data_IF_861148800572
#
_entry.id   IF_861148800572
#
_cell.length_a   1.000
_cell.length_b   1.000
_cell.length_c   1.000
_cell.angle_alpha   90.00
_cell.angle_beta   90.00
_cell.angle_gamma   90.00
#
_symmetry.space_group_name_H-M   'P 1'
#
loop_
_entity.id
_entity.type
_entity.pdbx_description
1 polymer ?
#
# COMPACT_ATOMS: atom_id res chain seq x y z
N UNK A 1 10.70 -1.97 -21.46
CA UNK A 1 10.20 -3.75 -21.51
C UNK A 1 8.38 -3.72 -22.33
N UNK A 2 7.95 -4.07 -23.36
CA UNK A 2 7.10 -3.98 -24.37
C UNK A 2 5.91 -5.01 -22.97
N UNK A 3 5.32 -3.85 -22.78
CA UNK A 3 4.25 -4.71 -20.96
C UNK A 3 3.15 -5.69 -22.62
N UNK A 4 2.69 -5.08 -23.70
CA UNK A 4 1.48 -5.56 -24.07
C UNK A 4 2.38 -6.80 -24.83
N UNK A 5 3.58 -6.90 -25.72
CA UNK A 5 4.02 -7.69 -26.18
C UNK A 5 4.31 -8.99 -25.35
N UNK A 6 4.56 -8.74 -24.19
CA UNK A 6 4.52 -10.12 -22.94
C UNK A 6 3.54 -10.33 -22.72
N UNK A 7 2.29 -9.11 -22.48
CA UNK A 7 0.85 -9.89 -22.20
C UNK A 7 0.51 -11.04 -23.19
N UNK A 8 0.87 -10.46 -24.34
CA UNK A 8 -0.01 -11.77 -25.26
C UNK A 8 1.39 -13.17 -25.60
N UNK A 9 1.86 -12.98 -24.90
CA UNK A 9 2.87 -14.07 -24.66
C UNK A 9 2.96 -15.34 -23.84
N UNK A 10 1.84 -14.58 -22.64
CA UNK A 10 1.66 -15.64 -21.68
C UNK A 10 0.14 -16.26 -21.86
N UNK A 11 0.63 -17.69 -20.81
CA UNK A 11 -0.77 -18.74 -21.30
C UNK A 11 -1.52 -17.92 -19.88
N UNK A 12 -2.81 -18.42 -20.32
CA UNK A 12 -3.30 -18.02 -18.76
C UNK A 12 -3.04 -18.34 -17.41
N UNK A 13 -2.27 -19.10 -17.81
CA UNK A 13 -1.98 -19.67 -16.15
C UNK A 13 -0.76 -19.04 -15.35
N UNK A 14 -0.09 -18.66 -16.50
CA UNK A 14 1.21 -17.51 -16.25
C UNK A 14 0.64 -16.02 -15.94
N UNK A 15 -0.49 -15.83 -16.08
CA UNK A 15 -1.30 -14.41 -16.15
C UNK A 15 -2.18 -14.22 -14.60
N UNK A 16 -2.39 -16.25 -14.36
CA UNK A 16 -2.64 -16.07 -12.82
C UNK A 16 -2.13 -16.20 -11.83
N UNK A 17 -0.92 -16.85 -12.26
CA UNK A 17 -0.05 -16.58 -11.28
C UNK A 17 0.71 -15.32 -11.05
N UNK A 18 0.69 -14.43 -12.07
CA UNK A 18 1.31 -13.09 -11.85
C UNK A 18 0.25 -12.57 -10.91
N UNK A 19 -1.31 -12.59 -10.70
CA UNK A 19 -2.18 -11.81 -9.90
C UNK A 19 -1.68 -12.76 -8.21
N UNK A 20 -0.94 -13.65 -7.95
CA UNK A 20 -0.36 -13.90 -6.66
C UNK A 20 0.97 -14.02 -6.63
N UNK A 21 1.48 -13.39 -4.90
CA UNK A 21 2.75 -13.74 -4.69
C UNK A 21 3.30 -15.17 -4.80
N UNK A 22 4.76 -15.22 -4.76
CA UNK A 22 5.58 -16.82 -4.85
C UNK A 22 6.00 -16.81 -3.75
N UNK A 23 5.80 -15.86 -2.81
CA UNK A 23 6.10 -15.77 -1.40
C UNK A 23 5.64 -15.17 -0.50
N UNK A 24 5.80 -14.93 0.49
CA UNK A 24 4.83 -13.62 1.62
C UNK A 24 5.67 -12.20 1.44
N UNK A 25 6.42 -12.32 0.08
CA UNK A 25 7.48 -10.88 0.34
C UNK A 25 7.79 -10.66 -0.88
N UNK A 26 7.42 -11.62 -2.20
CA UNK A 26 7.84 -11.30 -3.53
C UNK A 26 6.79 -11.54 -4.77
N UNK A 27 6.77 -10.98 -5.68
CA UNK A 27 6.35 -11.58 -6.81
C UNK A 27 6.22 -12.73 -7.64
N UNK A 28 5.25 -12.89 -8.67
CA UNK A 28 5.60 -14.12 -9.50
C UNK A 28 6.66 -13.46 -10.61
N UNK A 29 7.76 -15.09 -11.05
CA UNK A 29 8.60 -14.19 -12.04
C UNK A 29 7.82 -15.18 -13.58
N UNK A 30 8.35 -14.52 -13.97
CA UNK A 30 8.00 -15.51 -15.59
C UNK A 30 9.24 -15.68 -16.38
N UNK A 31 10.69 -16.34 -16.49
CA UNK A 31 11.85 -16.25 -16.39
C UNK A 31 11.66 -16.53 -17.82
N UNK A 32 10.70 -16.95 -18.69
CA UNK A 32 11.02 -17.49 -20.61
C UNK A 32 10.32 -16.15 -20.98
N UNK A 33 9.96 -15.12 -20.62
CA UNK A 33 9.89 -13.67 -21.03
C UNK A 33 10.17 -12.60 -20.04
N UNK A 34 11.25 -12.89 -19.76
CA UNK A 34 12.38 -12.50 -18.77
C UNK A 34 11.64 -10.87 -17.42
N UNK A 35 10.18 -11.62 -17.43
CA UNK A 35 9.58 -10.75 -16.35
C UNK A 35 10.27 -11.20 -14.91
N UNK A 36 11.06 -9.95 -14.08
CA UNK A 36 12.05 -10.93 -13.05
C UNK A 36 10.75 -10.49 -11.90
N UNK A 37 11.33 -11.56 -10.49
CA UNK A 37 10.37 -11.26 -9.34
C UNK A 37 11.22 -10.03 -8.82
N UNK A 38 10.30 -9.66 -8.40
CA UNK A 38 10.25 -8.11 -7.30
C UNK A 38 9.89 -8.68 -5.70
N UNK A 39 10.84 -7.75 -4.86
CA UNK A 39 10.56 -8.02 -3.51
C UNK A 39 9.59 -6.94 -2.60
N UNK A 40 8.94 -7.32 -1.82
CA UNK A 40 7.89 -6.23 -1.21
C UNK A 40 8.56 -6.60 0.06
N UNK A 41 8.91 -5.34 0.61
CA UNK A 41 8.96 -5.04 2.32
C UNK A 41 8.32 -4.56 3.21
N UNK A 42 7.91 -4.79 4.53
CA UNK A 42 7.72 -3.22 5.12
C UNK A 42 8.57 -2.46 5.59
N UNK A 43 8.49 -1.24 5.68
CA UNK A 43 7.33 -0.62 6.09
C UNK A 43 7.55 1.08 6.60
N UNK A 44 6.59 1.92 6.99
CA UNK A 44 6.31 3.39 7.28
C UNK A 44 6.99 4.03 7.46
N UNK A 45 8.25 2.91 8.78
CA UNK A 45 8.99 4.03 9.20
C UNK A 45 10.82 3.52 9.13
N UNK A 46 10.90 2.61 8.27
CA UNK A 46 12.06 1.83 8.29
C UNK A 46 12.27 0.39 7.30
N UNK A 47 13.09 -0.04 6.93
CA UNK A 47 13.00 -0.78 6.07
C UNK A 47 13.31 -2.14 6.65
N UNK A 48 12.27 -3.22 6.88
CA UNK A 48 11.96 -4.15 7.36
C UNK A 48 12.08 -5.60 6.55
N UNK A 49 13.73 -5.99 6.02
CA UNK A 49 13.88 -7.03 5.21
C UNK A 49 14.28 -8.51 6.07
N UNK A 50 13.31 -9.00 5.75
CA UNK A 50 14.01 -10.60 6.05
C UNK A 50 14.47 -11.38 5.45
N UNK A 51 15.72 -12.29 5.98
CA UNK A 51 16.80 -12.93 5.18
C UNK A 51 16.29 -13.91 4.22
N UNK A 52 14.87 -14.55 4.43
CA UNK A 52 14.12 -15.56 4.25
C UNK A 52 12.69 -15.13 3.49
N UNK A 53 12.71 -14.95 2.71
CA UNK A 53 11.23 -14.20 1.87
C UNK A 53 9.99 -14.91 2.04
N UNK A 54 10.28 -16.26 2.61
CA UNK A 54 9.27 -17.39 2.71
C UNK A 54 8.47 -17.24 3.72
N UNK A 55 9.58 -16.79 4.56
CA UNK A 55 9.15 -16.44 5.95
C UNK A 55 8.32 -15.29 7.02
N UNK A 56 7.62 -15.17 7.61
CA UNK A 56 6.75 -14.26 8.22
C UNK A 56 7.42 -14.12 9.56
N UNK A 57 8.03 -12.79 10.33
CA UNK A 57 8.73 -12.89 11.65
C UNK A 57 10.01 -13.03 12.21
N UNK A 58 10.86 -13.15 11.21
CA UNK A 58 11.92 -13.48 11.15
C UNK A 58 12.70 -12.03 11.73
N UNK A 59 13.80 -12.23 12.44
CA UNK A 59 15.09 -11.31 12.66
C UNK A 59 15.01 -10.57 11.62
N UNK A 60 14.78 -9.28 11.51
CA UNK A 60 14.92 -8.41 9.51
C UNK A 60 16.76 -8.72 10.19
N UNK A 61 17.28 -7.77 8.61
CA UNK A 61 18.73 -7.37 8.40
C UNK A 61 18.55 -5.94 8.89
N UNK A 62 19.67 -5.69 9.27
CA UNK A 62 20.06 -4.29 9.69
C UNK A 62 19.75 -3.59 9.34
N UNK A 63 18.48 -1.97 9.46
CA UNK A 63 18.38 -0.88 8.59
C UNK A 63 18.07 0.21 9.83
N UNK A 64 17.94 1.49 9.50
CA UNK A 64 17.51 2.47 10.51
C UNK A 64 15.95 2.40 10.79
N UNK A 65 15.60 2.60 12.05
CA UNK A 65 14.63 2.74 12.34
C UNK A 65 14.15 4.57 12.52
N UNK A 66 13.04 4.68 11.23
CA UNK A 66 12.87 6.19 11.93
C UNK A 66 11.91 6.29 12.77
N UNK A 67 11.40 7.49 13.05
CA UNK A 67 10.40 8.35 14.41
C UNK A 67 9.24 7.49 13.49
N UNK A 68 7.94 7.23 13.84
CA UNK A 68 6.64 6.43 13.25
C UNK A 68 6.38 7.63 12.79
N UNK A 69 5.28 7.64 11.77
CA UNK A 69 4.40 8.65 11.17
C UNK A 69 3.21 9.16 12.39
N UNK A 70 3.07 9.25 13.05
CA UNK A 70 2.61 10.06 14.44
C UNK A 70 3.58 11.19 15.06
N UNK A 71 4.81 11.09 14.93
CA UNK A 71 5.75 11.65 15.41
C UNK A 71 6.57 12.64 13.98
N UNK A 72 6.62 11.96 12.96
CA UNK A 72 7.08 12.68 11.85
C UNK A 72 5.90 14.05 11.74
N UNK A 73 4.58 13.52 11.85
CA UNK A 73 3.18 13.98 11.44
C UNK A 73 3.86 15.82 12.20
N UNK A 74 4.01 15.44 13.57
CA UNK A 74 4.28 16.39 14.28
C UNK A 74 5.29 17.31 13.94
N UNK A 75 6.25 17.35 13.07
CA UNK A 75 6.83 18.48 12.16
C UNK A 75 6.12 19.09 11.14
N UNK A 76 4.82 18.85 10.95
CA UNK A 76 4.59 19.70 9.79
C UNK A 76 5.52 19.94 8.67
N UNK A 77 6.84 19.30 8.12
CA UNK A 77 7.80 19.56 7.58
C UNK A 77 7.70 19.00 6.26
N UNK A 78 6.84 19.36 4.90
CA UNK A 78 6.80 18.06 3.98
C UNK A 78 8.25 18.14 3.24
N UNK A 79 9.05 18.86 3.36
CA UNK A 79 10.51 19.09 2.59
C UNK A 79 11.44 17.88 3.81
N UNK A 80 11.45 17.70 5.20
CA UNK A 80 11.56 16.55 5.53
C UNK A 80 10.92 15.46 5.22
N UNK A 81 9.17 15.08 5.14
CA UNK A 81 9.77 14.18 5.09
C UNK A 81 9.99 13.43 3.38
N UNK A 82 10.08 13.95 2.89
CA UNK A 82 10.36 13.75 1.32
C UNK A 82 12.18 13.65 1.45
N UNK A 83 12.87 14.05 2.30
CA UNK A 83 14.07 13.60 2.80
C UNK A 83 14.52 12.33 3.36
N UNK A 84 13.18 12.14 4.10
CA UNK A 84 13.33 11.08 4.68
C UNK A 84 12.95 9.81 3.80
N UNK A 85 11.97 9.80 3.05
CA UNK A 85 11.59 9.07 1.83
C UNK A 85 12.73 9.04 0.88
N UNK A 86 13.53 10.05 0.60
CA UNK A 86 15.01 9.18 0.13
C UNK A 86 15.95 8.91 0.48
N UNK A 87 15.51 8.82 1.84
CA UNK A 87 16.95 8.06 2.77
C UNK A 87 16.16 6.38 2.83
N UNK A 88 15.32 6.26 3.17
CA UNK A 88 14.26 5.09 3.06
C UNK A 88 14.85 4.09 1.64
N UNK A 89 14.47 4.66 0.74
CA UNK A 89 14.69 4.42 -1.00
C UNK A 89 16.18 3.74 -1.13
N UNK A 90 16.91 4.72 -0.23
CA UNK A 90 18.70 4.43 -0.48
C UNK A 90 18.62 2.95 0.83
N UNK A 91 18.32 3.05 1.23
CA UNK A 91 18.45 1.63 2.35
C UNK A 91 17.40 0.42 1.33
N UNK A 92 16.49 0.58 0.53
CA UNK A 92 15.58 -0.25 -0.12
C UNK A 92 16.60 -1.06 -1.29
N UNK A 93 17.35 0.12 -1.57
CA UNK A 93 18.52 -0.15 -2.96
C UNK A 93 19.64 -1.01 -2.26
N UNK A 94 19.92 -0.80 -1.01
CA UNK A 94 21.27 -1.60 -0.29
C UNK A 94 20.59 -2.89 0.06
N UNK A 95 19.20 -3.11 0.56
CA UNK A 95 18.62 -4.28 0.78
C UNK A 95 17.86 -5.05 -0.41
N UNK A 96 17.85 -5.00 -1.59
CA UNK A 96 17.28 -5.61 -2.67
C UNK A 96 15.31 -5.20 -2.36
N UNK A 97 15.07 -4.29 -2.17
CA UNK A 97 13.61 -4.28 -1.96
C UNK A 97 12.99 -2.98 -2.60
N UNK A 98 12.64 -3.64 -3.91
CA UNK A 98 11.89 -2.71 -4.93
C UNK A 98 10.66 -2.04 -4.60
N UNK A 99 9.62 -2.42 -3.64
CA UNK A 99 8.55 -1.66 -3.27
C UNK A 99 8.67 -1.37 -1.44
N UNK A 100 8.44 -0.65 -1.50
CA UNK A 100 8.04 -0.13 0.07
C UNK A 100 6.90 -0.17 0.88
N UNK A 101 6.54 -0.90 1.99
CA UNK A 101 4.90 -1.14 2.20
C UNK A 101 4.51 0.04 3.05
N UNK A 102 4.59 1.13 2.54
CA UNK A 102 4.45 2.46 3.34
C UNK A 102 3.75 3.99 1.98
N UNK A 103 3.33 4.29 2.88
CA UNK A 103 3.54 5.36 4.15
C UNK A 103 1.83 4.84 4.37
N UNK A 104 1.40 4.72 5.70
CA UNK A 104 0.47 4.38 6.41
C UNK A 104 -0.60 5.63 6.55
N UNK A 105 -1.57 6.04 6.02
CA UNK A 105 -2.76 6.74 5.76
C UNK A 105 -4.29 6.91 6.60
N UNK A 106 -4.53 6.11 6.92
CA UNK A 106 -5.55 5.70 7.89
C UNK A 106 -5.91 6.78 8.98
N UNK A 107 -6.63 7.37 8.88
CA UNK A 107 -7.18 8.38 10.17
C UNK A 107 -6.87 7.68 11.11
N UNK A 108 -6.73 8.87 12.11
CA UNK A 108 -6.73 8.66 13.89
C UNK A 108 -8.16 9.14 14.27
N UNK A 109 -9.12 7.88 13.83
CA UNK A 109 -10.90 8.02 14.07
C UNK A 109 -10.87 8.45 15.55
N UNK A 110 -9.96 7.33 16.50
CA UNK A 110 -10.17 7.43 17.59
C UNK A 110 -8.86 7.04 18.48
N UNK A 111 -8.27 7.59 19.65
CA UNK A 111 -6.69 7.61 19.96
C UNK A 111 -6.56 6.69 20.48
N UNK A 112 -7.56 5.35 20.71
CA UNK A 112 -7.66 4.01 21.14
C UNK A 112 -7.35 2.92 19.58
N UNK A 113 -7.05 3.43 18.42
CA UNK A 113 -6.18 2.95 17.68
C UNK A 113 -4.79 2.02 17.84
N UNK A 114 -5.03 1.25 17.95
CA UNK A 114 -3.52 0.44 18.00
C UNK A 114 -2.54 0.66 17.19
N UNK A 115 -2.60 0.75 16.20
CA UNK A 115 -1.82 1.34 14.82
C UNK A 115 -1.88 2.98 14.28
N UNK A 116 -2.34 3.59 15.86
CA UNK A 116 -1.88 5.22 15.42
C UNK A 116 -1.23 5.73 15.50
N UNK A 117 0.45 5.14 16.06
CA UNK A 117 1.83 5.49 15.83
C UNK A 117 1.90 5.23 14.53
N UNK A 118 2.13 4.69 13.38
CA UNK A 118 2.13 4.37 11.82
C UNK A 118 1.13 5.09 11.66
N UNK A 119 0.41 5.95 11.53
CA UNK A 119 -0.34 6.82 10.87
C UNK A 119 -0.08 8.45 10.93
N UNK A 120 -0.06 9.34 10.37
CA UNK A 120 0.03 10.81 9.91
C UNK A 120 -0.66 11.49 11.25
N UNK A 121 -2.28 11.21 10.57
CA UNK A 121 -2.75 12.56 11.39
C UNK A 121 -4.40 12.05 11.71
N UNK A 122 -5.52 13.02 12.27
CA UNK A 122 -6.52 12.51 12.46
C UNK A 122 -6.73 13.94 11.37
N UNK A 123 -6.63 15.11 11.08
CA UNK A 123 -6.90 15.90 9.36
C UNK A 123 -6.75 15.45 8.31
N UNK A 124 -7.05 14.98 7.57
CA UNK A 124 -6.96 14.67 6.29
C UNK A 124 -6.07 15.09 5.68
N UNK A 125 -6.00 16.65 5.49
CA UNK A 125 -5.10 17.57 4.92
C UNK A 125 -3.29 17.48 5.12
N UNK A 126 -3.15 17.27 6.04
CA UNK A 126 -2.24 17.32 6.80
C UNK A 126 -1.58 15.69 6.66
N UNK A 127 -2.21 14.60 6.56
CA UNK A 127 -2.14 13.14 6.07
C UNK A 127 -1.80 13.05 4.49
N UNK A 128 -2.53 13.69 3.99
CA UNK A 128 -2.16 13.41 2.56
C UNK A 128 -0.67 14.48 2.19
N UNK A 129 -0.68 15.48 2.77
CA UNK A 129 0.60 16.25 2.16
C UNK A 129 1.88 15.79 2.74
N UNK A 130 1.83 14.96 3.70
CA UNK A 130 2.60 14.20 4.05
C UNK A 130 2.78 12.76 3.51
N UNK A 131 1.84 12.16 3.24
CA UNK A 131 2.11 10.56 2.49
C UNK A 131 2.30 10.78 0.77
N UNK A 132 1.89 12.40 0.36
CA UNK A 132 2.42 12.75 -1.38
C UNK A 132 3.89 12.54 -1.14
N UNK A 133 4.66 13.47 -0.02
CA UNK A 133 5.96 13.63 -0.54
C UNK A 133 6.60 12.72 -0.06
N UNK A 134 6.27 11.35 0.89
CA UNK A 134 6.97 10.37 1.32
C UNK A 134 7.23 9.59 -0.28
N UNK A 135 6.08 9.33 -0.66
CA UNK A 135 6.28 8.82 -2.20
C UNK A 135 6.70 9.24 -2.87
N UNK A 136 6.60 10.41 -3.06
CA UNK A 136 7.34 11.44 -4.38
C UNK A 136 9.27 11.15 -3.98
N UNK A 137 9.83 11.16 -2.48
CA UNK A 137 10.85 11.11 -2.25
C UNK A 137 11.68 9.56 -2.51
N UNK A 138 10.45 8.58 -1.60
CA UNK A 138 11.33 7.05 -2.36
C UNK A 138 10.83 6.71 -3.54
N UNK A 139 10.00 7.28 -4.27
CA UNK A 139 9.83 7.07 -6.03
C UNK A 139 11.09 7.76 -6.33
N UNK A 140 11.17 8.95 -5.99
CA UNK A 140 12.32 10.03 -6.50
C UNK A 140 13.69 8.97 -7.19
N UNK A 141 14.29 7.72 -6.10
CA UNK A 141 14.92 6.92 -6.36
C UNK A 141 14.92 5.82 -7.06
N UNK A 142 13.77 5.51 -7.63
CA UNK A 142 13.34 4.16 -8.58
C UNK A 142 13.20 3.08 -7.21
N UNK A 143 12.39 3.38 -6.38
CA UNK A 143 11.69 2.27 -5.18
C UNK A 143 10.46 2.65 -5.43
N UNK A 144 9.19 1.64 -5.53
CA UNK A 144 7.86 1.90 -5.21
C UNK A 144 7.82 1.60 -3.71
N UNK A 145 5.94 2.30 -3.68
CA UNK A 145 5.32 2.60 -2.45
C UNK A 145 4.34 1.78 -2.36
N UNK A 146 3.84 1.71 -1.30
CA UNK A 146 2.38 0.90 -0.95
C UNK A 146 1.72 1.81 -0.08
N UNK A 147 0.90 2.79 -0.39
CA UNK A 147 -0.24 3.42 0.43
C UNK A 147 -1.26 2.59 0.85
N UNK A 148 -1.32 2.83 2.38
CA UNK A 148 -2.14 1.95 2.82
C UNK A 148 -2.52 2.19 4.17
N UNK A 149 -3.83 1.86 4.82
CA UNK A 149 -4.70 0.99 4.13
C UNK A 149 -6.06 1.17 3.72
N UNK A 150 -6.44 1.05 2.60
CA UNK A 150 -7.20 1.81 1.80
C UNK A 150 -8.87 0.77 1.83
N UNK A 151 -9.61 1.06 2.52
CA UNK A 151 -9.34 2.33 2.99
C UNK A 151 -10.64 2.16 4.66
N UNK A 152 -10.67 3.08 5.35
CA UNK A 152 -11.05 2.88 7.05
C UNK A 152 -10.69 1.80 7.65
N UNK A 153 -9.81 1.42 7.73
CA UNK A 153 -9.02 0.53 8.43
C UNK A 153 -8.67 1.29 9.82
N UNK A 154 -9.72 1.99 10.72
CA UNK A 154 -9.40 2.85 11.73
C UNK A 154 -8.94 2.29 13.30
N UNK A 155 -9.36 0.65 13.42
CA UNK A 155 -9.31 0.18 14.28
C UNK A 155 -9.05 -1.35 14.25
N UNK A 156 -8.27 -2.11 15.31
CA UNK A 156 -7.41 -3.21 15.34
C UNK A 156 -8.66 -4.37 15.80
N UNK A 157 -9.38 -4.07 16.25
CA UNK A 157 -10.06 -5.22 16.94
C UNK A 157 -11.32 -5.02 15.92
N UNK A 158 -11.24 -7.18 15.86
CA UNK A 158 -11.89 -7.29 14.08
C UNK A 158 -11.48 -7.01 13.05
N UNK A 159 -10.50 -6.71 12.54
CA UNK A 159 -9.87 -5.32 11.65
C UNK A 159 -10.41 -7.09 10.40
N UNK A 160 -10.27 -7.81 10.26
CA UNK A 160 -10.42 -8.87 9.69
C UNK A 160 -12.01 -9.56 9.04
N UNK A 161 -12.81 -8.75 10.13
CA UNK A 161 -14.32 -8.85 9.80
C UNK A 161 -15.32 -7.89 10.11
N UNK A 162 -14.81 -7.04 10.41
CA UNK A 162 -15.67 -5.78 10.88
C UNK A 162 -16.47 -5.46 9.77
N UNK A 163 -17.12 -4.51 9.69
CA UNK A 163 -18.31 -3.76 8.50
C UNK A 163 -17.21 -1.94 9.67
N UNK A 164 -17.14 -1.44 8.95
CA UNK A 164 -17.25 0.25 9.13
C UNK A 164 -18.26 0.43 8.02
N UNK A 165 -19.24 0.98 8.97
CA UNK A 165 -20.40 1.83 8.17
C UNK A 165 -20.02 3.02 8.25
N UNK A 166 -20.14 3.63 7.28
CA UNK A 166 -20.03 5.18 7.01
C UNK A 166 -20.59 6.00 5.84
N UNK A 167 -21.24 7.00 6.09
CA UNK A 167 -21.91 8.11 5.50
C UNK A 167 -20.89 8.03 3.93
N UNK A 168 -21.34 8.29 2.92
CA UNK A 168 -20.29 9.16 1.24
C UNK A 168 -19.53 10.30 2.02
N UNK A 169 -20.71 11.12 2.49
CA UNK A 169 -19.68 12.33 3.01
C UNK A 169 -18.40 12.50 3.59
N UNK A 170 -18.88 11.75 4.91
CA UNK A 170 -17.88 11.22 5.99
C UNK A 170 -16.38 10.49 5.45
N UNK A 171 -16.76 9.44 4.35
CA UNK A 171 -16.07 8.93 3.70
C UNK A 171 -15.01 9.68 2.84
N UNK A 172 -15.85 10.55 1.79
CA UNK A 172 -15.52 11.41 0.94
C UNK A 172 -14.38 12.47 1.78
N UNK A 173 -14.82 13.11 2.58
CA UNK A 173 -14.07 14.48 3.41
C UNK A 173 -13.02 14.21 4.16
N UNK A 174 -13.36 12.63 5.10
CA UNK A 174 -12.23 12.38 5.91
C UNK A 174 -11.20 10.77 5.50
N UNK A 175 -11.99 10.03 5.45
CA UNK A 175 -11.41 8.59 5.57
C UNK A 175 -10.55 8.91 3.59
N UNK A 176 -10.75 9.36 2.74
CA UNK A 176 -10.33 9.26 1.36
C UNK A 176 -9.45 10.38 1.28
N UNK A 177 -9.39 11.41 1.45
CA UNK A 177 -8.90 12.98 0.89
C UNK A 177 -7.47 12.22 0.51
N UNK A 178 -7.11 11.89 2.15
CA UNK A 178 -5.23 11.70 2.15
C UNK A 178 -4.99 10.92 1.21
N UNK A 179 -5.30 9.39 1.03
CA UNK A 179 -5.09 8.89 -0.18
C UNK A 179 -5.98 9.49 -1.58
N UNK A 180 -6.60 10.31 -1.71
CA UNK A 180 -6.95 10.79 -3.21
C UNK A 180 -5.79 12.20 -3.12
N UNK A 181 -5.35 12.76 -2.18
CA UNK A 181 -4.39 13.49 -2.85
C UNK A 181 -2.74 12.78 -3.00
N UNK A 182 -2.68 12.18 -2.32
CA UNK A 182 -1.08 10.92 -2.45
C UNK A 182 -1.42 10.72 -4.00
N UNK A 183 -2.73 9.97 -4.42
CA UNK A 183 -2.74 9.51 -5.54
C UNK A 183 -2.35 10.18 -7.01
N UNK A 184 -3.02 11.31 -6.62
CA UNK A 184 -3.07 13.09 -7.27
C UNK A 184 -1.99 13.31 -7.53
N UNK A 185 -1.36 13.18 -6.38
CA UNK A 185 0.08 14.18 -7.03
C UNK A 185 1.56 13.48 -6.43
N UNK A 186 1.26 12.24 -6.19
CA UNK A 186 2.43 11.67 -6.23
C UNK A 186 2.24 9.84 -6.68
N UNK A 187 1.15 9.76 -7.24
CA UNK A 187 1.12 8.52 -8.08
C UNK A 187 1.58 6.98 -7.61
N UNK A 188 1.47 6.56 -6.02
CA UNK A 188 2.49 5.44 -5.63
C UNK A 188 2.32 4.42 -6.64
N UNK A 189 3.38 3.83 -6.75
CA UNK A 189 3.22 2.32 -7.00
C UNK A 189 2.11 1.59 -7.32
N UNK A 190 1.64 0.99 -5.68
CA UNK A 190 0.76 0.07 -5.33
C UNK A 190 0.35 0.75 -4.55
N UNK A 191 -1.04 0.60 -4.05
CA UNK A 191 -2.14 1.05 -3.02
C UNK A 191 -2.53 -0.47 -2.66
N UNK A 192 -2.29 -0.65 -1.10
CA UNK A 192 -3.12 -2.02 -0.09
C UNK A 192 -4.50 -1.38 -0.15
N UNK A 193 -5.44 -2.58 0.03
CA UNK A 193 -6.33 -2.67 0.48
C UNK A 193 -6.40 -2.93 2.13
N UNK A 194 -7.23 -2.59 2.64
CA UNK A 194 -7.70 -2.84 4.19
C UNK A 194 -8.41 -4.61 4.73
N UNK A 195 -8.40 -4.49 5.54
CA UNK A 195 -8.93 -5.79 5.49
C UNK A 195 -10.03 -6.08 6.29
N UNK A 196 -10.98 -4.15 6.20
CA UNK A 196 -12.23 -4.47 6.93
C UNK A 196 -13.07 -4.53 5.71
N UNK A 197 -14.03 -4.88 5.95
CA UNK A 197 -15.29 -4.17 5.19
C UNK A 197 -15.53 -2.78 5.44
N UNK A 198 -16.23 -2.08 4.37
CA UNK A 198 -16.51 -0.50 4.52
C UNK A 198 -18.28 -0.76 3.90
N UNK A 199 -19.03 -0.47 4.51
CA UNK A 199 -20.35 -0.34 4.28
C UNK A 199 -20.95 -2.43 3.69
N UNK A 200 -20.85 -3.26 4.37
CA UNK A 200 -21.00 -4.71 4.02
C UNK A 200 -19.87 -5.32 3.38
N UNK A 201 -19.04 -4.87 2.37
CA UNK A 201 -18.37 -5.07 1.45
C UNK A 201 -16.99 -4.90 1.67
N UNK A 202 -16.17 -6.47 1.98
CA UNK A 202 -14.45 -6.52 2.05
C UNK A 202 -13.69 -5.56 1.17
N UNK A 203 -12.82 -4.27 1.52
CA UNK A 203 -12.36 -3.71 0.70
C UNK A 203 -11.23 -4.12 -0.43
N UNK A 204 -10.79 -5.50 -0.43
CA UNK A 204 -10.50 -6.23 -0.84
C UNK A 204 -11.28 -6.57 -2.48
N UNK A 205 -12.64 -6.27 -1.93
CA UNK A 205 -13.73 -7.01 -3.31
C UNK A 205 -14.61 -5.63 -3.39
N UNK A 206 -14.15 -4.62 -3.19
CA UNK A 206 -15.15 -3.06 -3.07
C UNK A 206 -14.75 -2.30 -4.80
N UNK A 207 -15.62 -2.66 -5.31
CA UNK A 207 -15.81 -2.37 -7.12
C UNK A 207 -15.54 -0.86 -6.93
N UNK A 208 -16.48 0.05 -6.06
CA UNK A 208 -16.38 1.45 -5.85
C UNK A 208 -15.48 1.48 -5.31
N UNK A 209 -14.68 1.33 -4.41
CA UNK A 209 -13.62 1.92 -3.59
C UNK A 209 -12.15 1.61 -5.01
N UNK A 210 -12.01 0.70 -5.45
CA UNK A 210 -11.04 -0.11 -6.17
C UNK A 210 -11.15 0.66 -7.63
N UNK A 211 -12.45 0.10 -8.31
CA UNK A 211 -12.37 0.55 -9.44
C UNK A 211 -12.72 2.09 -9.84
N UNK A 212 -14.01 2.13 -9.02
CA UNK A 212 -15.03 3.93 -9.24
C UNK A 212 -14.12 4.56 -8.71
N UNK A 213 -13.70 4.76 -7.41
CA UNK A 213 -13.29 5.91 -6.88
C UNK A 213 -11.90 5.65 -7.47
N UNK A 214 -10.86 5.09 -7.00
CA UNK A 214 -9.49 4.98 -7.04
C UNK A 214 -8.73 5.14 -8.90
N UNK A 215 -9.40 4.32 -9.14
CA UNK A 215 -8.58 3.84 -10.84
C UNK A 215 -9.91 4.69 -11.65
N UNK A 216 -11.08 5.08 -11.88
CA UNK A 216 -11.91 5.80 -12.66
C UNK A 216 -11.70 7.45 -12.34
N UNK A 217 -12.17 7.49 -11.06
CA UNK A 217 -12.17 9.31 -10.34
C UNK A 217 -10.82 10.15 -10.11
N UNK A 218 -10.15 9.20 -9.43
CA UNK A 218 -8.68 9.53 -9.16
C UNK A 218 -7.73 9.51 -10.06
N UNK A 219 -7.63 8.43 -10.82
CA UNK A 219 -6.77 8.30 -12.04
C UNK A 219 -5.70 7.82 -11.61
N UNK A 220 -6.07 6.74 -10.65
CA UNK A 220 -4.77 5.71 -9.80
C UNK A 220 -3.96 4.78 -11.20
N UNK A 221 -2.94 5.01 -12.00
CA UNK A 221 -2.50 4.24 -12.81
C UNK A 221 -1.99 3.14 -12.27
N UNK A 222 -0.86 2.84 -10.64
CA UNK A 222 -0.78 1.58 -9.68
C UNK A 222 -1.24 0.33 -10.10
N UNK A 223 -0.89 -0.70 -8.75
CA UNK A 223 -1.16 -1.78 -8.71
C UNK A 223 -1.84 -1.77 -7.37
N UNK A 224 -3.11 -2.14 -7.13
CA UNK A 224 -4.01 -2.76 -5.88
C UNK A 224 -3.69 -3.75 -5.28
N UNK A 225 -3.04 -4.20 -4.20
CA UNK A 225 -2.67 -4.95 -3.76
C UNK A 225 -3.47 -5.49 -2.12
N UNK A 226 -3.26 -6.84 -1.79
CA UNK A 226 -4.27 -7.03 -0.60
C UNK A 226 -3.21 -7.20 0.19
N UNK A 227 -3.94 -6.59 1.55
CA UNK A 227 -3.09 -6.79 3.12
C UNK A 227 -2.75 -8.31 3.11
N UNK A 228 -2.19 -8.62 4.11
CA UNK A 228 -2.24 -10.11 4.40
C UNK A 228 -2.82 -11.04 4.87
N UNK A 229 -3.68 -11.87 3.89
CA UNK A 229 -4.97 -12.47 4.22
C UNK A 229 -6.54 -11.87 4.32
N UNK A 230 -6.42 -10.40 3.57
CA UNK A 230 -7.51 -9.60 3.04
C UNK A 230 -8.69 -10.70 2.07
N UNK A 231 -8.06 -11.55 1.49
CA UNK A 231 -8.56 -11.47 0.30
C UNK A 231 -9.63 -12.73 0.82
N UNK A 232 -10.85 -12.78 1.11
CA UNK A 232 -12.07 -14.14 1.00
C UNK A 232 -12.28 -14.87 -0.20
N UNK A 233 -12.23 -13.71 -1.05
CA UNK A 233 -12.86 -14.58 -2.40
C UNK A 233 -11.95 -14.10 -3.70
N UNK A 234 -10.92 -14.89 -4.10
CA UNK A 234 -10.56 -14.59 -5.56
C UNK A 234 -10.86 -13.98 -6.66
N UNK A 235 -12.04 -14.65 -6.96
CA UNK A 235 -13.08 -13.83 -7.87
C UNK A 235 -13.54 -12.80 -7.66
N UNK A 236 -14.21 -12.63 -6.45
CA UNK A 236 -15.11 -11.66 -6.22
C UNK A 236 -13.44 -10.58 -5.83
N UNK A 237 -12.32 -10.75 -5.23
CA UNK A 237 -11.23 -9.91 -5.43
C UNK A 237 -10.89 -9.02 -6.22
N UNK A 238 -10.96 -10.20 -7.82
CA UNK A 238 -10.01 -9.67 -9.18
C UNK A 238 -11.15 -8.83 -9.64
N UNK A 239 -12.34 -9.34 -9.58
CA UNK A 239 -13.60 -8.28 -10.35
C UNK A 239 -13.95 -6.75 -9.51
N UNK A 240 -13.79 -6.95 -8.54
CA UNK A 240 -13.78 -5.96 -7.47
C UNK A 240 -12.55 -5.26 -7.95
N UNK A 241 -11.56 -4.92 -8.37
CA UNK A 241 -10.21 -4.58 -8.92
C UNK A 241 -9.00 -4.51 -8.03
N UNK A 242 -8.90 -5.88 -7.65
CA UNK A 242 -8.12 -5.73 -6.44
C UNK A 242 -6.85 -6.62 -7.90
N UNK A 243 -5.53 -6.60 -7.66
CA UNK A 243 -4.23 -6.57 -8.82
C UNK A 243 -3.47 -7.53 -8.66
N UNK A 244 -2.94 -7.65 -7.25
CA UNK A 244 -2.46 -8.80 -6.37
C UNK A 244 -2.82 -9.32 -5.16
N UNK A 245 -2.37 -10.00 -5.03
CA UNK A 245 -2.49 -11.07 -3.30
C UNK A 245 -1.44 -11.64 -2.89
#
# INVERSE_FOLDING_TARGET
>A
MDIQAILKQMTLAEKAALCTGASAWTTTPIERLGVPEMVVSDGPHGVRRVPDVTQMGMESLPATCFPTASCLASTWDVDLIRALGEALAEECIALNVDVLLGPGANMKRSPLGGRNFEYFSEDPYLAGELAANYINGIQSKGVGTSLKHYAANNQEFQRFSISAEVDERTLREIYLPAFEKAVKEAQPWTVMCAYNKVNGTFASEHDYLLNKILKDEWGFEGLVVSDWGAVRDRVAALAGGLDWQ
#
